data_IF_337009057760
#
_entry.id   IF_337009057760
#
_cell.length_a   1.000
_cell.length_b   1.000
_cell.length_c   1.000
_cell.angle_alpha   90.00
_cell.angle_beta   90.00
_cell.angle_gamma   90.00
#
_symmetry.space_group_name_H-M   'P 1'
#
loop_
_entity.id
_entity.type
_entity.pdbx_description
1 polymer ?
#
# COMPACT_ATOMS: atom_id res chain seq x y z
N UNK A 1 -4.17 -9.87 -40.23
CA UNK A 1 -4.01 -8.23 -39.35
C UNK A 1 -4.25 -8.38 -38.07
N UNK A 2 -2.56 -8.14 -37.41
CA UNK A 2 -3.54 -7.66 -35.52
C UNK A 2 -3.47 -6.26 -35.56
N UNK A 3 -4.42 -5.60 -35.19
CA UNK A 3 -4.79 -4.93 -35.01
C UNK A 3 -3.98 -4.11 -33.89
N UNK A 4 -2.91 -3.48 -33.24
CA UNK A 4 -2.13 -3.48 -32.21
C UNK A 4 -2.86 -2.06 -31.20
N UNK A 5 -3.62 -2.63 -30.47
CA UNK A 5 -4.00 -1.33 -29.67
C UNK A 5 -2.92 -0.63 -29.41
N UNK A 6 -3.12 0.98 -29.59
CA UNK A 6 -2.21 1.92 -28.92
C UNK A 6 -2.78 2.33 -27.88
N UNK A 7 -1.92 2.53 -27.03
CA UNK A 7 -2.49 2.60 -25.41
C UNK A 7 -2.67 3.81 -25.35
N UNK A 8 -4.31 4.69 -25.08
CA UNK A 8 -4.47 5.68 -24.89
C UNK A 8 -3.51 6.89 -24.00
N UNK A 9 -4.21 8.15 -24.14
CA UNK A 9 -3.87 8.86 -23.05
C UNK A 9 -3.75 8.53 -21.63
N UNK A 10 -2.42 9.28 -20.96
CA UNK A 10 -2.73 8.27 -19.57
C UNK A 10 -3.66 8.91 -18.86
N UNK A 11 -4.81 8.18 -18.67
CA UNK A 11 -5.93 8.59 -17.87
C UNK A 11 -5.57 7.72 -16.19
N UNK A 12 -5.76 8.97 -15.51
CA UNK A 12 -6.11 8.79 -14.30
C UNK A 12 -6.08 7.31 -13.75
N UNK A 13 -5.21 6.97 -13.01
CA UNK A 13 -4.54 5.49 -12.12
C UNK A 13 -6.17 4.57 -11.81
N UNK A 14 -6.55 3.60 -12.42
CA UNK A 14 -7.67 2.44 -11.64
C UNK A 14 -7.18 2.00 -10.54
N UNK A 15 -7.67 2.51 -9.32
CA UNK A 15 -7.30 1.72 -8.51
C UNK A 15 -8.66 0.88 -7.86
N UNK A 16 -8.31 -0.80 -7.61
CA UNK A 16 -8.96 -0.98 -6.98
C UNK A 16 -9.27 -1.53 -5.29
N UNK A 17 -10.13 -1.02 -4.60
CA UNK A 17 -10.26 -0.72 -3.27
C UNK A 17 -10.46 -2.04 -2.18
N UNK A 18 -10.15 -2.65 -1.36
CA UNK A 18 -10.22 -3.89 -0.67
C UNK A 18 -11.22 -2.95 0.46
N UNK A 19 -12.16 -3.89 0.84
CA UNK A 19 -12.66 -3.96 2.19
C UNK A 19 -12.04 -3.39 3.54
N UNK A 20 -10.91 -3.86 4.12
CA UNK A 20 -9.96 -3.40 4.48
C UNK A 20 -9.96 -1.86 4.64
N UNK A 21 -9.08 -1.32 3.67
CA UNK A 21 -8.51 -0.04 3.74
C UNK A 21 -9.84 1.28 3.47
N UNK A 22 -11.27 0.59 3.39
CA UNK A 22 -12.20 1.14 3.17
C UNK A 22 -13.21 1.15 4.51
N UNK A 23 -12.62 0.53 5.13
CA UNK A 23 -13.45 0.53 6.41
C UNK A 23 -13.43 1.54 6.73
N UNK A 24 -12.12 2.02 7.84
CA UNK A 24 -11.82 2.81 8.51
C UNK A 24 -12.51 4.55 8.35
N UNK A 25 -12.73 5.17 9.11
CA UNK A 25 -13.12 6.49 8.75
C UNK A 25 -12.23 7.79 8.11
N UNK A 26 -11.15 7.52 8.64
CA UNK A 26 -9.99 8.40 8.09
C UNK A 26 -9.70 7.67 6.98
N UNK A 27 -9.53 6.19 7.04
CA UNK A 27 -8.88 6.08 5.74
C UNK A 27 -9.63 6.14 4.75
N UNK A 28 -10.25 5.73 4.81
CA UNK A 28 -11.73 6.46 3.85
C UNK A 28 -11.89 7.64 2.85
N UNK A 29 -11.66 8.51 4.21
CA UNK A 29 -12.10 9.51 3.46
C UNK A 29 -10.76 10.19 3.00
N UNK A 30 -9.94 10.10 3.40
CA UNK A 30 -8.06 10.19 3.02
C UNK A 30 -8.37 10.16 1.57
N UNK A 31 -8.52 8.54 1.06
CA UNK A 31 -8.65 7.90 -0.20
C UNK A 31 -9.55 8.63 -1.04
N UNK A 32 -10.90 8.53 -0.69
CA UNK A 32 -11.53 9.55 -1.71
C UNK A 32 -11.42 10.95 -1.94
N UNK A 33 -11.11 11.53 -0.89
CA UNK A 33 -10.79 13.55 -0.91
C UNK A 33 -9.65 13.44 -2.11
N UNK A 34 -8.70 12.41 -2.28
CA UNK A 34 -7.45 12.71 -3.05
C UNK A 34 -8.06 12.06 -4.16
N UNK A 35 -8.86 10.99 -4.16
CA UNK A 35 -9.49 11.00 -5.45
C UNK A 35 -10.72 11.60 -6.15
N UNK A 36 -10.98 12.36 -5.75
CA UNK A 36 -11.85 13.77 -5.73
C UNK A 36 -11.39 15.07 -6.33
N UNK A 37 -9.86 14.75 -6.02
CA UNK A 37 -8.87 15.39 -7.00
C UNK A 37 -8.02 14.88 -8.17
N UNK A 38 -8.57 13.79 -8.59
CA UNK A 38 -8.24 12.64 -9.60
C UNK A 38 -6.67 12.16 -9.63
N UNK A 39 -6.16 12.15 -8.47
CA UNK A 39 -4.97 11.07 -7.92
C UNK A 39 -5.26 10.03 -8.26
N UNK A 40 -6.02 9.24 -8.34
CA UNK A 40 -6.75 8.26 -8.72
C UNK A 40 -7.95 7.79 -9.04
N UNK A 41 -8.81 6.68 -10.33
CA UNK A 41 -9.78 6.81 -10.02
C UNK A 41 -10.28 5.62 -9.36
N UNK A 42 -11.32 5.65 -8.20
CA UNK A 42 -11.43 4.54 -7.32
C UNK A 42 -12.35 3.45 -7.86
N UNK A 43 -12.52 2.18 -7.40
CA UNK A 43 -12.85 0.77 -8.20
C UNK A 43 -13.35 0.10 -7.16
N UNK A 44 -14.80 -0.47 -6.66
CA UNK A 44 -14.86 -1.64 -5.91
C UNK A 44 -15.92 -2.62 -6.18
N UNK A 45 -16.57 -3.43 -6.10
CA UNK A 45 -17.71 -3.89 -6.34
C UNK A 45 -18.68 -4.30 -5.03
N UNK A 46 -20.13 -4.16 -5.73
CA UNK A 46 -20.65 -4.55 -4.50
C UNK A 46 -20.76 -5.55 -3.02
N UNK A 47 -19.92 -6.79 -3.45
CA UNK A 47 -19.61 -7.62 -2.61
C UNK A 47 -18.32 -6.95 -1.59
N UNK A 48 -17.58 -6.12 -2.10
CA UNK A 48 -16.45 -5.85 -1.25
C UNK A 48 -17.32 -4.64 -0.28
N UNK A 49 -18.35 -4.23 -0.70
CA UNK A 49 -19.01 -2.95 -0.04
C UNK A 49 -20.14 -3.41 0.98
N UNK A 50 -20.20 -4.67 0.57
CA UNK A 50 -20.99 -6.10 1.75
C UNK A 50 -20.23 -6.51 2.47
N UNK A 51 -18.65 -6.78 2.27
CA UNK A 51 -17.64 -7.06 3.15
C UNK A 51 -17.10 -6.21 4.28
N UNK A 52 -16.83 -4.69 3.49
CA UNK A 52 -16.73 -3.48 4.56
C UNK A 52 -18.24 -3.29 5.67
N UNK A 53 -19.55 -3.72 5.38
CA UNK A 53 -20.47 -3.31 5.78
C UNK A 53 -20.70 -4.41 7.34
N UNK A 54 -20.35 -5.28 6.68
CA UNK A 54 -20.46 -7.04 7.54
C UNK A 54 -19.34 -6.38 8.98
N UNK A 55 -17.85 -5.98 8.31
CA UNK A 55 -16.44 -5.91 9.15
C UNK A 55 -16.37 -4.42 9.87
N UNK A 56 -17.71 -4.06 9.70
CA UNK A 56 -18.13 -2.53 10.59
C UNK A 56 -17.28 -2.33 12.22
N UNK A 57 -16.67 -1.78 12.14
CA UNK A 57 -16.44 -1.29 14.23
C UNK A 57 -17.41 -1.81 15.22
N UNK A 58 -17.32 -1.83 15.65
CA UNK A 58 -18.35 -2.66 16.98
C UNK A 58 -18.65 -1.53 17.46
N UNK A 59 -20.46 -1.36 17.47
CA UNK A 59 -20.71 -0.34 18.22
C UNK A 59 -21.11 0.53 17.02
N UNK A 60 -20.42 1.07 15.73
CA UNK A 60 -21.02 1.63 14.63
C UNK A 60 -22.82 0.88 14.40
N UNK A 61 -23.08 2.16 13.96
CA UNK A 61 -24.34 1.85 13.81
C UNK A 61 -24.75 1.05 12.10
N UNK A 62 -25.78 1.00 11.63
CA UNK A 62 -26.45 0.17 10.23
C UNK A 62 -26.46 1.16 9.39
N UNK A 63 -26.94 2.34 9.94
CA UNK A 63 -27.58 3.37 9.22
C UNK A 63 -26.86 4.34 9.18
N UNK A 64 -25.18 4.46 9.66
CA UNK A 64 -23.82 5.18 9.25
C UNK A 64 -23.40 4.30 8.75
N UNK A 65 -23.38 3.45 8.56
CA UNK A 65 -22.64 2.95 7.10
C UNK A 65 -23.41 2.69 6.18
N UNK A 66 -24.38 2.68 6.11
CA UNK A 66 -25.39 3.05 5.03
C UNK A 66 -24.95 4.06 4.52
N UNK A 67 -25.35 5.14 5.34
CA UNK A 67 -25.18 6.71 4.70
C UNK A 67 -23.71 6.69 4.11
N UNK A 68 -22.88 6.43 4.70
CA UNK A 68 -21.63 6.42 4.23
C UNK A 68 -21.28 5.55 2.93
N UNK A 69 -21.93 4.52 2.90
CA UNK A 69 -22.15 3.84 1.64
C UNK A 69 -22.45 4.92 0.32
N UNK A 70 -23.68 5.02 0.67
CA UNK A 70 -25.05 6.28 -0.41
C UNK A 70 -24.19 7.18 -0.71
N UNK A 71 -23.22 7.57 0.42
CA UNK A 71 -22.26 9.09 0.26
C UNK A 71 -21.71 8.55 -1.16
N UNK A 72 -20.80 7.75 -0.72
CA UNK A 72 -19.72 6.77 -1.67
C UNK A 72 -19.84 6.81 -3.12
N UNK A 73 -20.67 5.88 -3.25
CA UNK A 73 -21.42 5.29 -4.47
C UNK A 73 -21.96 6.64 -5.23
N UNK A 74 -22.33 8.02 -4.43
CA UNK A 74 -23.21 8.92 -5.40
C UNK A 74 -21.99 10.21 -5.65
N UNK A 75 -20.70 10.16 -4.66
CA UNK A 75 -19.66 10.65 -4.87
C UNK A 75 -18.93 10.33 -5.94
N UNK A 76 -18.99 8.97 -6.47
CA UNK A 76 -18.00 8.21 -7.33
C UNK A 76 -19.19 7.52 -8.17
N UNK A 77 -20.22 8.05 -8.92
CA UNK A 77 -20.98 6.84 -9.52
C UNK A 77 -20.21 5.59 -10.37
N UNK A 78 -18.97 6.08 -10.79
CA UNK A 78 -18.61 5.00 -12.02
C UNK A 78 -17.60 4.36 -10.89
N UNK A 79 -17.25 4.48 -9.82
CA UNK A 79 -16.52 3.37 -8.96
C UNK A 79 -17.24 2.01 -8.90
N UNK A 80 -18.09 2.50 -8.41
CA UNK A 80 -18.57 0.46 -8.20
C UNK A 80 -19.10 0.10 -9.53
N UNK A 81 -18.32 -1.01 -9.84
CA UNK A 81 -18.09 -1.80 -11.20
C UNK A 81 -19.24 -3.30 -11.14
N UNK A 82 -19.19 -4.09 -12.01
CA UNK A 82 -20.29 -5.14 -12.46
C UNK A 82 -19.25 -6.17 -11.72
N UNK A 83 -19.87 -6.96 -11.18
CA UNK A 83 -19.35 -8.39 -10.62
C UNK A 83 -18.34 -9.18 -11.49
N UNK A 84 -17.26 -9.42 -11.25
CA UNK A 84 -16.68 -10.62 -12.15
C UNK A 84 -17.24 -11.64 -12.38
N UNK A 85 -16.98 -11.80 -13.58
CA UNK A 85 -17.29 -13.18 -14.06
C UNK A 85 -17.34 -14.59 -13.35
N UNK A 86 -17.83 -15.49 -12.57
CA UNK A 86 -16.91 -16.14 -11.87
C UNK A 86 -16.36 -17.29 -12.32
N UNK A 87 -15.88 -17.52 -13.49
CA UNK A 87 -14.44 -17.96 -14.26
C UNK A 87 -13.27 -17.32 -13.88
N UNK A 88 -13.37 -16.02 -14.12
CA UNK A 88 -12.48 -15.12 -13.34
C UNK A 88 -12.23 -15.40 -12.07
N UNK A 89 -12.87 -15.52 -11.09
CA UNK A 89 -12.69 -15.46 -9.95
C UNK A 89 -12.19 -17.22 -10.01
N UNK A 90 -12.34 -17.99 -10.66
CA UNK A 90 -11.59 -19.69 -9.93
C UNK A 90 -10.41 -19.44 -10.65
N UNK A 91 -10.13 -18.71 -11.70
CA UNK A 91 -8.96 -18.29 -12.60
C UNK A 91 -7.78 -17.19 -11.55
N UNK A 92 -8.30 -16.64 -10.75
CA UNK A 92 -7.17 -15.64 -10.05
C UNK A 92 -6.33 -16.80 -8.60
N UNK A 93 -5.49 -16.22 -8.70
CA UNK A 93 -3.61 -16.56 -7.50
C UNK A 93 -4.42 -15.85 -6.32
N UNK A 94 -5.53 -16.13 -5.45
CA UNK A 94 -5.53 -15.45 -4.61
C UNK A 94 -6.17 -16.30 -3.06
N UNK A 95 -6.38 -16.12 -1.94
CA UNK A 95 -6.87 -16.95 -1.02
C UNK A 95 -8.36 -17.09 -1.32
N UNK A 96 -8.78 -17.98 -0.90
CA UNK A 96 -10.31 -18.81 -1.82
C UNK A 96 -11.23 -18.32 -0.88
N UNK A 97 -10.99 -17.03 0.17
CA UNK A 97 -12.01 -15.98 0.31
C UNK A 97 -12.09 -14.26 0.02
N UNK A 98 -10.99 -13.90 -0.78
CA UNK A 98 -10.71 -12.90 -1.21
C UNK A 98 -10.65 -12.98 -3.22
N UNK A 99 -10.32 -13.76 -3.83
CA UNK A 99 -10.79 -14.12 -5.21
C UNK A 99 -11.56 -13.18 -5.89
N UNK A 100 -12.19 -12.65 -5.39
CA UNK A 100 -13.45 -11.68 -5.98
C UNK A 100 -12.80 -10.08 -5.93
N UNK A 101 -11.86 -10.05 -4.71
CA UNK A 101 -10.83 -9.08 -5.01
C UNK A 101 -10.34 -8.83 -6.24
N UNK A 102 -9.57 -9.97 -5.90
CA UNK A 102 -8.48 -9.32 -7.45
C UNK A 102 -8.92 -9.33 -8.88
N UNK A 103 -10.04 -10.55 -8.99
CA UNK A 103 -10.82 -11.02 -9.48
C UNK A 103 -11.70 -9.37 -10.48
N UNK A 104 -12.10 -8.86 -9.10
CA UNK A 104 -12.76 -7.25 -9.41
C UNK A 104 -11.42 -5.79 -9.32
N UNK A 105 -10.48 -6.29 -9.55
CA UNK A 105 -9.04 -5.24 -10.17
C UNK A 105 -9.01 -5.78 -11.59
N UNK A 106 -9.12 -6.96 -11.57
CA UNK A 106 -8.59 -7.65 -12.89
C UNK A 106 -9.95 -6.58 -14.27
N UNK A 107 -11.71 -7.40 -13.67
CA UNK A 107 -12.67 -6.91 -14.63
C UNK A 107 -13.05 -5.46 -14.72
N UNK A 108 -12.66 -4.98 -13.46
CA UNK A 108 -12.38 -3.19 -14.13
C UNK A 108 -11.39 -2.57 -14.37
N UNK A 109 -10.17 -3.52 -14.80
CA UNK A 109 -9.07 -3.39 -15.75
C UNK A 109 -8.52 -1.80 -14.75
N UNK A 110 -8.37 -2.40 -13.07
CA UNK A 110 -7.19 -1.57 -12.43
C UNK A 110 -6.15 -1.80 -12.52
N UNK A 111 -5.05 -0.87 -12.39
CA UNK A 111 -3.52 -0.98 -12.65
C UNK A 111 -2.95 -1.68 -11.25
N UNK A 112 -3.69 -1.26 -9.83
CA UNK A 112 -3.28 -1.63 -8.81
C UNK A 112 -4.32 -2.00 -7.65
N UNK A 113 -4.36 -3.01 -7.18
CA UNK A 113 -5.10 -3.54 -6.15
C UNK A 113 -4.77 -2.64 -4.60
N UNK A 114 -5.62 -2.09 -4.07
CA UNK A 114 -5.16 -1.46 -2.46
C UNK A 114 -5.49 -2.47 -1.41
N UNK A 115 -4.90 -2.57 -0.88
CA UNK A 115 -4.99 -3.98 0.15
C UNK A 115 -4.12 -4.35 1.10
N UNK A 116 -4.03 -4.01 2.35
CA UNK A 116 -2.99 -4.45 3.70
C UNK A 116 -3.00 -5.50 3.79
N UNK A 117 -4.36 -6.44 3.28
CA UNK A 117 -3.67 -8.09 3.38
C UNK A 117 -2.53 -8.56 2.05
N UNK A 118 -0.99 -8.23 1.69
CA UNK A 118 -0.92 -8.45 0.65
C UNK A 118 -0.46 -9.67 0.41
N UNK A 119 -0.19 -10.31 1.52
CA UNK A 119 0.32 -11.73 1.57
C UNK A 119 -0.87 -12.88 0.85
N UNK A 120 -2.17 -12.21 0.75
CA UNK A 120 -3.19 -12.81 0.08
C UNK A 120 -3.91 -13.50 -1.04
N UNK A 121 -2.74 -12.50 -1.68
CA UNK A 121 -2.66 -12.02 -2.93
C UNK A 121 -1.62 -12.67 -3.79
N UNK A 122 -1.55 -13.53 -4.95
CA UNK A 122 -0.72 -13.56 -5.87
C UNK A 122 -0.50 -13.12 -7.08
N UNK A 123 -0.74 -11.35 -7.87
CA UNK A 123 -1.37 -10.56 -8.55
C UNK A 123 0.16 -11.02 -10.06
N UNK A 124 -1.01 -11.35 -11.48
CA UNK A 124 -0.31 -11.55 -12.34
C UNK A 124 0.80 -10.35 -12.47
N UNK A 125 2.02 -10.56 -12.51
CA UNK A 125 3.23 -9.63 -13.04
C UNK A 125 3.23 -9.43 -14.28
N UNK A 126 2.46 -9.97 -15.30
CA UNK A 126 2.72 -9.94 -16.49
C UNK A 126 1.31 -10.27 -17.62
N UNK A 127 1.08 -10.10 -18.71
CA UNK A 127 0.39 -10.85 -19.84
C UNK A 127 -1.13 -8.99 -19.32
N UNK A 128 -1.84 -9.43 -20.03
CA UNK A 128 -3.45 -8.76 -19.92
C UNK A 128 -3.71 -8.51 -18.57
N UNK A 129 -3.48 -8.91 -17.48
CA UNK A 129 -3.97 -9.04 -16.18
C UNK A 129 -2.86 -8.38 -15.11
N UNK A 130 -1.84 -8.11 -15.67
CA UNK A 130 -0.79 -7.63 -14.79
C UNK A 130 -0.99 -5.92 -14.44
N UNK A 131 -0.98 -6.53 -12.73
CA UNK A 131 -1.36 -5.28 -11.63
C UNK A 131 -0.31 -5.44 -10.73
N UNK A 132 -0.67 -4.24 -10.14
CA UNK A 132 0.52 -3.80 -8.51
C UNK A 132 -0.44 -4.73 -7.63
N UNK A 133 -0.22 -4.84 -6.47
CA UNK A 133 -0.50 -4.97 -4.89
C UNK A 133 -0.19 -4.22 -4.08
N UNK A 134 -0.65 -3.00 -3.40
CA UNK A 134 0.19 -2.04 -2.61
C UNK A 134 -0.51 -1.94 -1.09
N UNK A 135 -0.42 -2.05 -0.33
CA UNK A 135 -0.85 -1.50 0.51
C UNK A 135 -1.21 0.15 1.30
N UNK A 136 -2.49 0.50 1.78
CA UNK A 136 -2.82 1.55 2.15
C UNK A 136 -1.17 2.90 2.00
N UNK A 137 -0.86 2.36 3.03
CA UNK A 137 0.44 3.10 3.01
C UNK A 137 1.26 3.58 1.61
N UNK A 138 2.06 2.19 1.43
CA UNK A 138 2.49 2.53 0.03
C UNK A 138 2.36 3.10 -1.14
N UNK A 139 0.51 2.82 -1.19
CA UNK A 139 -0.09 3.93 -2.33
C UNK A 139 -0.21 5.09 -2.02
N UNK A 140 -0.94 5.52 -0.79
CA UNK A 140 -0.78 6.93 -0.50
C UNK A 140 0.67 7.32 -1.01
N UNK A 141 1.50 7.24 -0.03
CA UNK A 141 3.09 7.82 -0.24
C UNK A 141 3.38 7.98 -1.53
N UNK A 142 3.12 6.80 -2.49
CA UNK A 142 3.09 6.98 -3.77
C UNK A 142 2.70 7.98 -4.86
N UNK A 143 1.10 7.77 -3.90
CA UNK A 143 0.04 8.96 -4.65
C UNK A 143 0.68 10.23 -4.53
N UNK A 144 1.35 10.48 -3.44
CA UNK A 144 1.75 11.85 -2.98
C UNK A 144 3.39 12.30 -3.46
N UNK A 145 4.10 11.36 -3.83
CA UNK A 145 4.95 11.43 -4.67
C UNK A 145 5.17 11.61 -6.27
N UNK A 146 4.12 10.96 -6.63
CA UNK A 146 3.35 11.25 -8.18
C UNK A 146 3.06 12.66 -8.45
N UNK A 147 2.07 13.12 -7.56
CA UNK A 147 1.41 14.62 -7.76
C UNK A 147 1.44 14.81 -6.30
N UNK A 148 2.46 15.22 -5.52
CA UNK A 148 2.00 15.96 -4.32
C UNK A 148 1.00 16.91 -4.16
N UNK A 149 0.55 18.09 -5.24
CA UNK A 149 -0.23 19.00 -5.26
C UNK A 149 -1.82 18.30 -5.33
N UNK A 150 -2.20 17.24 -6.04
CA UNK A 150 -3.72 17.00 -6.26
C UNK A 150 -3.30 16.17 -4.68
N UNK A 151 -2.65 15.63 -4.26
CA UNK A 151 -2.66 15.04 -2.62
C UNK A 151 -3.05 16.00 -2.03
N UNK A 152 -2.21 17.21 -1.66
CA UNK A 152 -2.75 18.31 -0.42
C UNK A 152 -3.67 18.97 -0.79
N UNK A 153 -4.52 19.18 -1.86
CA UNK A 153 -5.86 19.44 -2.23
C UNK A 153 -6.86 18.55 -1.71
N UNK A 154 -6.50 17.82 -1.98
CA UNK A 154 -7.67 16.80 -1.26
C UNK A 154 -7.98 16.32 0.33
N UNK A 155 -6.65 16.55 0.73
CA UNK A 155 -6.41 16.69 1.83
C UNK A 155 -7.17 18.25 2.55
N UNK A 156 -7.12 19.03 1.59
CA UNK A 156 -7.06 20.32 2.01
C UNK A 156 -8.85 20.38 2.28
N UNK A 157 -9.26 19.98 0.82
CA UNK A 157 -11.13 19.62 0.48
C UNK A 157 -11.30 18.54 1.84
N UNK A 158 -11.05 17.70 2.09
CA UNK A 158 -11.05 16.90 3.14
C UNK A 158 -11.51 17.94 4.45
N UNK A 159 -10.69 19.17 5.01
CA UNK A 159 -10.34 19.75 6.23
C UNK A 159 -11.82 20.95 5.74
N UNK A 160 -11.50 21.15 4.99
CA UNK A 160 -13.00 22.42 4.19
C UNK A 160 -14.48 21.34 4.42
N UNK A 161 -14.56 19.95 4.56
CA UNK A 161 -15.90 19.39 4.41
C UNK A 161 -15.82 19.44 5.96
N UNK A 162 -14.93 18.70 6.70
CA UNK A 162 -14.90 18.54 8.08
C UNK A 162 -15.72 19.47 9.38
N UNK A 163 -16.52 19.00 10.00
CA UNK A 163 -17.46 19.62 10.83
C UNK A 163 -17.06 19.51 12.47
N UNK A 164 -15.98 18.56 12.51
CA UNK A 164 -15.38 18.48 13.87
C UNK A 164 -13.64 18.12 13.36
N UNK A 165 -13.02 18.32 14.46
CA UNK A 165 -11.38 17.39 13.82
C UNK A 165 -10.90 16.47 13.54
N UNK A 166 -10.22 16.34 12.47
CA UNK A 166 -9.19 17.93 12.54
C UNK A 166 -9.70 18.95 11.44
N UNK A 167 -8.81 19.92 11.68
CA UNK A 167 -9.29 21.00 11.06
C UNK A 167 -8.36 21.83 9.99
N UNK A 168 -6.92 21.16 10.66
CA UNK A 168 -5.70 21.95 9.92
C UNK A 168 -4.99 20.95 9.53
N UNK A 169 -4.20 20.69 8.43
CA UNK A 169 -3.25 19.81 7.67
C UNK A 169 -2.13 19.34 9.34
N UNK A 170 -2.09 20.53 9.80
CA UNK A 170 -0.95 20.16 11.47
C UNK A 170 -1.70 18.72 11.85
N UNK A 171 -3.09 19.33 12.13
CA UNK A 171 -3.78 17.97 13.73
C UNK A 171 -4.12 16.70 12.47
N UNK A 172 -4.51 16.65 10.95
CA UNK A 172 -4.74 15.24 10.45
C UNK A 172 -3.61 14.55 10.12
N UNK A 173 -2.29 15.46 9.77
CA UNK A 173 -0.86 14.35 10.14
C UNK A 173 -0.80 14.01 11.24
N UNK A 174 -0.75 15.15 12.06
CA UNK A 174 -1.03 14.33 13.60
C UNK A 174 -2.04 12.96 14.34
N UNK A 175 -3.30 13.90 13.38
CA UNK A 175 -3.89 12.69 13.44
C UNK A 175 -3.78 10.95 13.12
N UNK A 176 -3.34 10.82 11.61
CA UNK A 176 -3.00 9.95 10.97
C UNK A 176 -1.59 9.36 11.28
N UNK A 177 -0.43 10.07 12.24
CA UNK A 177 0.57 9.80 12.84
C UNK A 177 0.44 8.70 13.77
N UNK A 178 -0.85 9.09 14.46
CA UNK A 178 -1.28 7.59 15.35
C UNK A 178 -2.29 6.38 14.75
N UNK A 179 -2.08 6.37 13.86
CA UNK A 179 -2.75 4.83 13.07
C UNK A 179 -1.95 4.01 12.59
N UNK A 180 -1.50 3.04 12.73
CA UNK A 180 -0.40 2.35 11.48
C UNK A 180 -0.50 2.54 10.27
N UNK A 181 -2.62 2.38 9.75
CA UNK A 181 -2.47 2.34 8.39
C UNK A 181 -1.90 3.44 7.96
N UNK A 182 -1.92 4.59 8.71
CA UNK A 182 -1.71 5.74 7.86
C UNK A 182 -0.35 6.42 8.15
N UNK A 183 0.47 5.60 9.29
CA UNK A 183 2.01 6.32 9.94
C UNK A 183 3.13 7.07 8.90
N UNK A 184 3.25 6.20 8.06
CA UNK A 184 4.22 6.02 6.92
C UNK A 184 3.73 7.34 6.03
N UNK A 185 2.43 7.47 5.71
CA UNK A 185 1.90 8.41 5.02
C UNK A 185 2.07 9.88 5.45
N UNK A 186 1.32 9.83 6.99
CA UNK A 186 1.86 10.90 7.56
C UNK A 186 3.45 11.56 7.71
N UNK A 187 4.15 10.68 8.00
CA UNK A 187 5.61 11.22 8.40
C UNK A 187 5.86 11.24 6.74
N UNK A 188 5.74 11.02 5.33
CA UNK A 188 5.90 11.27 4.11
C UNK A 188 5.36 12.63 3.80
N UNK A 189 4.53 12.81 4.28
CA UNK A 189 3.37 14.28 3.87
C UNK A 189 4.19 15.19 4.59
N UNK A 190 4.48 14.83 5.99
CA UNK A 190 5.07 16.07 6.95
C UNK A 190 6.84 16.88 6.36
N UNK A 191 7.33 15.85 5.05
CA UNK A 191 8.39 16.21 4.35
C UNK A 191 7.87 17.44 3.23
N UNK A 192 6.64 17.39 2.80
CA UNK A 192 6.22 18.00 1.56
C UNK A 192 5.60 19.25 1.59
N UNK A 193 4.76 18.95 3.29
CA UNK A 193 4.01 20.39 3.27
C UNK A 193 4.80 21.59 4.36
N UNK A 194 4.53 22.66 3.60
CA UNK A 194 4.88 23.94 4.25
C UNK A 194 5.14 23.81 5.87
N UNK A 195 6.98 24.49 6.38
CA UNK A 195 6.59 24.18 7.76
C UNK A 195 5.56 24.60 8.71
N UNK A 196 4.39 25.55 8.45
CA UNK A 196 3.56 25.80 9.05
C UNK A 196 2.39 24.90 8.99
N UNK A 197 2.30 24.10 8.57
CA UNK A 197 1.25 22.85 8.46
C UNK A 197 1.77 21.72 8.88
N UNK A 198 3.08 21.37 9.54
CA UNK A 198 3.45 20.29 9.63
C UNK A 198 2.69 19.55 10.61
N UNK A 199 2.78 18.55 10.89
CA UNK A 199 2.16 17.67 12.24
C UNK A 199 3.48 17.76 13.19
N UNK A 200 3.29 18.24 14.77
CA UNK A 200 3.98 18.24 15.48
C UNK A 200 4.46 16.69 16.19
N UNK A 201 3.66 15.50 16.10
CA UNK A 201 3.77 14.33 17.17
C UNK A 201 4.78 13.71 17.12
N UNK A 202 5.33 13.09 18.01
CA UNK A 202 6.77 12.73 18.11
C UNK A 202 7.43 11.82 17.46
N UNK A 203 6.55 10.71 17.28
CA UNK A 203 6.80 9.96 15.53
C UNK A 203 7.26 10.48 14.31
N UNK A 204 7.17 11.86 14.41
CA UNK A 204 7.27 12.70 12.99
C UNK A 204 8.30 13.92 13.50
N UNK A 205 8.55 14.31 14.54
CA UNK A 205 9.76 14.67 15.02
C UNK A 205 11.22 14.02 14.77
N UNK A 206 10.92 12.77 15.63
CA UNK A 206 12.20 11.82 15.72
C UNK A 206 12.74 11.16 14.75
N UNK A 207 12.21 11.37 13.36
CA UNK A 207 12.98 10.90 11.90
C UNK A 207 13.97 12.16 11.50
N UNK A 208 13.22 13.63 11.64
CA UNK A 208 13.83 14.64 11.46
C UNK A 208 15.37 14.88 12.29
N UNK A 209 15.44 14.68 13.38
CA UNK A 209 16.42 14.61 13.95
C UNK A 209 17.78 13.71 13.36
N UNK A 210 17.43 11.88 12.96
CA UNK A 210 18.94 11.38 12.10
C UNK A 210 18.63 12.04 10.65
N UNK A 211 18.06 12.72 10.01
CA UNK A 211 17.68 12.91 8.45
C UNK A 211 19.16 14.64 9.01
N UNK A 212 18.72 15.22 9.70
CA UNK A 212 19.58 16.51 9.97
C UNK A 212 21.27 16.36 9.97
N UNK A 213 21.12 15.27 11.09
CA UNK A 213 22.11 14.46 11.41
C UNK A 213 23.21 13.94 10.01
N UNK A 214 22.34 13.40 9.20
CA UNK A 214 23.40 13.08 7.96
C UNK A 214 23.72 13.95 7.17
N UNK A 215 22.78 14.81 7.11
CA UNK A 215 22.91 16.45 5.88
C UNK A 215 24.33 17.10 6.71
N UNK A 216 24.35 16.71 8.46
CA UNK A 216 25.36 17.62 8.02
C UNK A 216 26.70 16.97 8.76
N UNK A 217 26.95 15.79 7.66
CA UNK A 217 27.81 15.05 8.24
C UNK A 217 28.50 14.38 6.44
N UNK A 218 27.51 14.57 5.57
CA UNK A 218 27.70 14.79 4.18
C UNK A 218 28.76 15.97 3.95
N UNK A 219 28.81 16.92 4.49
CA UNK A 219 29.67 18.21 4.05
C UNK A 219 31.25 17.84 4.33
N UNK A 220 31.56 16.73 5.07
CA UNK A 220 33.40 16.59 5.34
C UNK A 220 33.74 15.39 4.63
N UNK A 221 34.31 15.77 3.84
CA UNK A 221 35.51 14.83 2.86
C UNK A 221 36.22 13.99 3.77
N UNK A 222 36.44 12.63 4.38
CA UNK A 222 37.18 12.02 4.97
C UNK A 222 38.55 11.83 4.13
N UNK A 223 39.77 11.61 4.73
CA UNK A 223 40.93 11.44 4.10
C UNK A 223 40.77 9.72 3.13
N UNK A 224 41.41 9.58 2.40
CA UNK A 224 41.86 8.31 1.34
C UNK A 224 41.78 7.19 2.09
N UNK A 225 41.32 5.69 2.29
CA UNK A 225 42.24 4.75 1.89
C UNK A 225 43.26 4.56 1.60
N UNK A 226 44.60 3.92 2.11
CA UNK A 226 45.88 3.54 1.41
C UNK A 226 45.19 1.98 1.33
N UNK A 227 45.55 1.65 -0.26
CA UNK A 227 45.46 0.11 -0.74
C UNK A 227 46.60 -0.46 -0.39
N UNK A 228 46.15 -2.03 -0.13
CA UNK A 228 47.50 -3.08 0.71
C UNK A 228 47.91 -4.20 -0.88
N UNK A 229 48.74 -4.68 -1.27
CA UNK A 229 49.03 -5.64 -1.92
C UNK A 229 48.67 -7.46 -1.52
N UNK A 230 48.43 -8.20 -2.57
CA UNK A 230 48.19 -9.83 -2.23
C UNK A 230 49.14 -10.26 -2.63
N UNK A 231 49.83 -11.62 -2.03
CA UNK A 231 50.14 -12.77 -1.98
C UNK A 231 49.67 -13.61 -1.09
N UNK A 232 49.67 -15.12 -1.49
CA UNK A 232 49.70 -16.24 -0.50
C UNK A 232 51.68 -16.82 -0.08
N UNK A 233 51.41 -18.37 0.55
CA UNK A 233 50.83 -19.37 0.48
C UNK A 233 49.83 -20.00 2.41
N UNK A 234 49.61 -21.53 1.64
CA UNK A 234 49.21 -22.33 2.76
C UNK A 234 50.14 -23.27 2.99
N UNK A 235 49.96 -23.37 4.35
CA UNK A 235 50.56 -24.82 5.18
C UNK A 235 49.99 -26.14 5.91
N UNK A 236 50.30 -27.26 5.37
CA UNK A 236 49.30 -28.57 6.15
C UNK A 236 49.80 -29.06 6.80
N UNK A 237 48.56 -29.67 7.70
CA UNK A 237 48.89 -31.12 8.52
C UNK A 237 47.85 -31.57 9.35
N UNK A 238 47.06 -33.10 8.79
CA UNK A 238 47.66 -34.11 9.62
C UNK A 238 47.69 -34.04 10.81
N UNK A 239 46.40 -34.45 11.27
CA UNK A 239 45.88 -36.63 11.62
C UNK A 239 45.78 -36.29 12.89
N UNK A 240 45.89 -37.69 13.26
CA UNK A 240 44.74 -38.94 13.07
C UNK A 240 44.65 -39.35 14.60
N UNK A 241 43.64 -40.48 14.95
CA UNK A 241 42.91 -41.40 14.31
C UNK A 241 41.17 -41.99 15.23
N UNK A 242 40.95 -43.03 14.57
CA UNK A 242 39.57 -44.28 15.31
C UNK A 242 38.27 -43.48 16.04
N UNK A 243 37.43 -44.44 16.31
CA UNK A 243 36.72 -45.67 15.70
C UNK A 243 35.82 -45.80 16.46
N UNK A 244 35.03 -46.73 15.48
CA UNK A 244 33.81 -47.45 16.16
C UNK A 244 32.57 -48.02 14.63
N UNK A 245 32.31 -49.09 14.30
CA UNK A 245 31.18 -49.38 13.37
C UNK A 245 30.09 -50.10 14.42
N UNK A 246 28.97 -49.89 13.71
CA UNK A 246 28.33 -51.15 13.63
C UNK A 246 27.01 -51.36 12.84
N UNK A 247 27.20 -52.06 11.91
CA UNK A 247 25.79 -52.71 10.71
C UNK A 247 24.65 -53.04 11.09
N UNK A 248 23.51 -52.47 10.67
CA UNK A 248 22.27 -53.11 9.97
C UNK A 248 21.21 -52.22 9.82
N UNK A 249 20.35 -52.22 9.10
CA UNK A 249 19.99 -52.89 7.64
C UNK A 249 19.57 -51.99 6.79
N UNK A 250 19.34 -52.98 5.73
CA UNK A 250 18.38 -51.99 4.35
C UNK A 250 16.84 -52.97 3.85
N UNK A 251 16.49 -52.40 3.34
CA UNK A 251 15.25 -53.00 2.77
C UNK A 251 14.10 -53.95 3.09
N UNK A 252 12.99 -53.94 2.77
CA UNK A 252 12.29 -53.34 1.18
C UNK A 252 10.99 -53.75 1.65
N UNK A 253 10.16 -53.09 0.78
CA UNK A 253 8.54 -53.40 -0.13
C UNK A 253 7.72 -54.47 0.99
N UNK A 254 6.52 -53.53 1.50
CA UNK A 254 5.24 -53.67 0.92
C UNK A 254 3.98 -52.86 1.62
#
# INVERSE_FOLDING_TARGET
MTETERPGPPGVERAFLDANVIRGQLTTDVLLSIAGRKAFDPRWTQKVIDEMRRNRPPGLPEADIDRRITTMNRAFPYAMTEAPPQRLQEEMAADPKDKHVLAGAVHSQSRVLVTDNLKDFDAPSSGPHAMRVESLNQFLVRKLEEDPQRVQEGLQAMLDRNRREPKTMSALIDTMAQGEELQGFAQKLNTVVPPEQRGTAPVLTANERGSAQRAAFEGVAGPGKPQAPASAPEARKAGDSKSAERMKGAEQEQ
#
